data_IF_298425943351
#
_entry.id   IF_298425943351
#
_cell.length_a   1.000
_cell.length_b   1.000
_cell.length_c   1.000
_cell.angle_alpha   90.00
_cell.angle_beta   90.00
_cell.angle_gamma   90.00
#
_symmetry.space_group_name_H-M   'P 1'
#
loop_
_entity.id
_entity.type
_entity.pdbx_description
1 polymer ?
#
# COMPACT_ATOMS: atom_id res chain seq x y z
N UNK A 1 -32.74 -17.04 25.91
CA UNK A 1 -32.31 -16.80 24.75
C UNK A 1 -32.61 -15.04 23.88
N UNK A 2 -33.81 -14.62 24.16
CA UNK A 2 -34.69 -13.64 23.52
C UNK A 2 -33.67 -12.12 24.64
N UNK A 3 -33.18 -12.41 25.62
CA UNK A 3 -32.25 -11.13 26.09
C UNK A 3 -30.89 -11.02 25.30
N UNK A 4 -30.60 -11.69 24.62
CA UNK A 4 -28.71 -12.02 24.00
C UNK A 4 -29.48 -11.36 22.49
N UNK A 5 -30.02 -11.52 21.83
CA UNK A 5 -30.62 -10.78 20.90
C UNK A 5 -30.69 -8.99 20.50
N UNK A 6 -31.44 -8.64 22.24
CA UNK A 6 -31.33 -7.81 22.07
C UNK A 6 -30.22 -6.51 22.36
N UNK A 7 -29.36 -7.51 23.09
CA UNK A 7 -28.11 -6.84 23.59
C UNK A 7 -27.28 -6.91 22.52
N UNK A 8 -27.20 -7.77 21.34
CA UNK A 8 -26.46 -7.53 20.20
C UNK A 8 -26.70 -6.50 18.91
N UNK A 9 -28.46 -6.56 19.02
CA UNK A 9 -28.59 -5.26 18.44
C UNK A 9 -28.36 -4.04 18.90
N UNK A 10 -28.53 -3.79 20.41
CA UNK A 10 -27.52 -2.21 21.08
C UNK A 10 -26.27 -2.66 20.52
N UNK A 11 -25.74 -3.23 21.05
CA UNK A 11 -24.43 -3.56 20.62
C UNK A 11 -23.93 -2.60 18.75
N UNK A 12 -24.70 -3.21 18.12
CA UNK A 12 -24.75 -2.99 16.67
C UNK A 12 -25.36 -1.68 16.19
N UNK A 13 -26.41 -0.89 17.03
CA UNK A 13 -26.92 0.38 17.08
C UNK A 13 -25.96 1.66 17.47
N UNK A 14 -25.28 1.25 18.56
CA UNK A 14 -24.36 1.62 19.17
C UNK A 14 -22.93 1.81 18.45
N UNK A 15 -22.53 0.78 17.35
CA UNK A 15 -21.27 1.06 16.50
C UNK A 15 -21.71 1.96 15.62
N UNK A 16 -23.12 1.71 14.99
CA UNK A 16 -23.62 2.80 14.07
C UNK A 16 -23.35 3.88 14.17
N UNK A 17 -23.86 4.08 15.18
CA UNK A 17 -23.96 5.93 15.84
C UNK A 17 -22.55 6.30 15.98
N UNK A 18 -21.08 5.42 16.54
CA UNK A 18 -19.88 5.65 15.96
C UNK A 18 -19.81 5.81 14.82
N UNK A 19 -19.53 4.86 13.88
CA UNK A 19 -19.70 5.22 12.60
C UNK A 19 -20.00 6.18 11.67
N UNK A 20 -20.84 6.55 12.24
CA UNK A 20 -21.47 8.17 11.64
C UNK A 20 -20.27 9.22 11.94
N UNK A 21 -19.89 9.49 12.96
CA UNK A 21 -18.69 10.21 13.43
C UNK A 21 -17.31 10.45 12.30
N UNK A 22 -17.22 8.92 11.99
CA UNK A 22 -15.68 9.05 11.41
C UNK A 22 -16.36 9.75 10.10
N UNK A 23 -14.52 10.55 10.21
CA UNK A 23 -14.76 12.13 8.75
C UNK A 23 -15.33 11.84 7.43
N UNK A 24 -14.95 10.53 6.92
CA UNK A 24 -14.53 10.27 5.67
C UNK A 24 -16.03 9.19 5.06
N UNK A 25 -17.18 9.37 3.97
CA UNK A 25 -17.95 8.68 4.03
C UNK A 25 -17.13 6.71 3.80
N UNK A 26 -15.98 6.90 3.27
CA UNK A 26 -15.06 5.45 2.71
C UNK A 26 -15.21 4.94 4.50
N UNK A 27 -15.06 5.61 5.37
CA UNK A 27 -14.19 5.08 6.55
C UNK A 27 -15.44 4.23 7.16
N UNK A 28 -17.03 5.45 6.64
CA UNK A 28 -18.47 4.80 7.49
C UNK A 28 -18.58 3.82 6.52
N UNK A 29 -18.36 3.78 5.47
CA UNK A 29 -18.94 2.69 4.47
C UNK A 29 -18.21 1.21 4.80
N UNK A 30 -16.99 1.27 5.24
CA UNK A 30 -16.33 0.13 5.11
C UNK A 30 -16.39 -0.46 6.61
N UNK A 31 -16.32 0.47 7.68
CA UNK A 31 -16.74 -0.27 9.08
C UNK A 31 -17.98 -0.67 8.84
N UNK A 32 -19.15 0.16 8.20
CA UNK A 32 -20.41 -0.36 8.30
C UNK A 32 -20.75 -1.62 7.77
N UNK A 33 -19.84 -1.93 6.81
CA UNK A 33 -20.25 -3.57 6.05
C UNK A 33 -19.25 -4.54 7.11
N UNK A 34 -17.88 -4.11 7.63
CA UNK A 34 -17.66 -4.73 8.45
C UNK A 34 -18.18 -5.38 9.87
N UNK A 35 -18.86 -3.88 10.62
CA UNK A 35 -19.08 -4.13 11.87
C UNK A 35 -20.77 -5.08 11.44
N UNK A 36 -21.50 -5.31 10.25
CA UNK A 36 -22.67 -5.98 9.69
C UNK A 36 -22.00 -7.61 9.65
N UNK A 37 -20.66 -7.18 9.12
CA UNK A 37 -20.30 -9.18 8.67
C UNK A 37 -19.98 -9.56 10.09
N UNK A 38 -19.29 -9.19 11.06
CA UNK A 38 -19.12 -9.28 12.73
C UNK A 38 -20.16 -9.78 13.04
N UNK A 39 -21.31 -8.70 13.31
CA UNK A 39 -22.70 -9.54 13.74
C UNK A 39 -23.26 -10.46 12.94
N UNK A 40 -23.53 -10.24 11.82
CA UNK A 40 -24.08 -11.69 10.99
C UNK A 40 -23.06 -13.19 11.49
N UNK A 41 -22.00 -12.87 11.76
CA UNK A 41 -20.67 -13.68 12.29
C UNK A 41 -21.16 -14.14 13.62
N UNK A 42 -21.68 -13.28 14.41
CA UNK A 42 -22.36 -13.67 15.73
C UNK A 42 -23.04 -14.72 15.67
N UNK A 43 -24.40 -14.31 15.05
CA UNK A 43 -25.39 -15.31 14.55
C UNK A 43 -25.34 -16.48 13.99
N UNK A 44 -24.42 -16.75 13.07
CA UNK A 44 -24.12 -17.93 12.29
C UNK A 44 -23.60 -18.93 13.38
N UNK A 45 -22.94 -18.48 14.24
CA UNK A 45 -22.02 -19.33 15.43
C UNK A 45 -22.75 -20.89 16.08
N UNK A 46 -22.69 -21.64 15.72
CA UNK A 46 -23.25 -22.64 16.44
C UNK A 46 -22.90 -22.56 17.52
N UNK A 47 -21.52 -22.33 17.97
CA UNK A 47 -21.28 -22.50 19.81
C UNK A 47 -21.05 -20.87 20.66
N UNK A 48 -21.52 -21.38 21.79
CA UNK A 48 -21.79 -20.24 22.93
C UNK A 48 -20.61 -19.65 23.06
N UNK A 49 -19.27 -20.37 23.14
CA UNK A 49 -17.72 -19.83 22.83
C UNK A 49 -17.22 -18.78 22.03
N UNK A 50 -17.68 -19.64 20.95
CA UNK A 50 -17.07 -18.91 19.53
C UNK A 50 -18.20 -17.93 19.51
N UNK A 51 -19.28 -17.43 19.48
CA UNK A 51 -20.26 -16.42 20.04
C UNK A 51 -20.02 -15.33 20.74
N UNK A 52 -19.13 -15.88 22.20
CA UNK A 52 -18.64 -15.30 23.07
C UNK A 52 -17.61 -14.34 22.17
N UNK A 53 -16.72 -14.85 22.19
CA UNK A 53 -15.52 -14.27 21.77
C UNK A 53 -15.81 -13.08 20.21
N UNK A 54 -16.57 -13.75 19.43
CA UNK A 54 -16.47 -12.82 18.39
C UNK A 54 -18.04 -11.04 18.73
N UNK A 55 -18.17 -11.43 19.98
CA UNK A 55 -19.27 -10.75 20.83
C UNK A 55 -18.24 -9.29 21.29
N UNK A 56 -16.80 -10.19 22.17
CA UNK A 56 -16.09 -9.31 22.89
C UNK A 56 -15.14 -8.71 21.70
N UNK A 57 -15.05 -9.54 20.44
CA UNK A 57 -14.36 -8.59 19.25
C UNK A 57 -15.09 -7.61 18.97
N UNK A 58 -16.34 -7.51 19.07
CA UNK A 58 -17.13 -6.31 18.72
C UNK A 58 -17.04 -5.46 19.20
N UNK A 59 -17.43 -5.72 20.52
CA UNK A 59 -17.15 -4.69 22.00
C UNK A 59 -16.19 -3.62 21.93
N UNK A 60 -14.92 -4.52 21.53
CA UNK A 60 -13.46 -4.32 21.45
C UNK A 60 -13.17 -2.89 20.23
N UNK A 61 -13.91 -3.28 19.05
CA UNK A 61 -13.54 -2.70 17.73
C UNK A 61 -14.42 -1.28 18.20
N UNK A 62 -16.15 -1.67 19.03
CA UNK A 62 -16.48 -0.25 19.42
C UNK A 62 -15.79 0.60 20.37
N UNK A 63 -15.19 -0.15 21.21
CA UNK A 63 -14.44 0.63 22.09
C UNK A 63 -13.20 1.51 21.16
N UNK A 64 -12.76 0.87 20.27
CA UNK A 64 -11.54 1.64 19.42
C UNK A 64 -12.00 2.61 19.07
N UNK A 65 -13.42 2.36 18.18
CA UNK A 65 -14.06 3.48 17.08
C UNK A 65 -14.05 4.85 17.93
N UNK A 66 -14.87 4.41 19.36
CA UNK A 66 -15.08 5.86 20.83
C UNK A 66 -13.88 6.47 20.43
N UNK A 67 -12.64 5.51 20.69
CA UNK A 67 -11.82 6.59 21.37
C UNK A 67 -11.19 6.60 19.91
N UNK A 68 -11.33 6.27 18.56
CA UNK A 68 -10.43 6.82 17.65
C UNK A 68 -11.44 8.29 17.43
N UNK A 69 -12.74 8.56 17.73
CA UNK A 69 -13.94 9.49 17.47
C UNK A 69 -13.42 10.41 18.00
N UNK A 70 -12.43 10.19 19.48
CA UNK A 70 -12.28 10.69 20.79
C UNK A 70 -10.81 11.89 20.43
N UNK A 71 -9.83 11.51 19.18
CA UNK A 71 -9.04 12.24 18.88
C UNK A 71 -7.64 11.23 19.45
N UNK A 72 -7.77 10.13 19.88
CA UNK A 72 -6.52 9.32 20.46
C UNK A 72 -6.10 8.95 19.30
N UNK A 73 -4.89 8.91 19.28
CA UNK A 73 -4.32 8.78 17.95
C UNK A 73 -3.88 7.22 17.42
N UNK A 74 -3.47 6.56 18.15
CA UNK A 74 -3.32 4.97 18.29
C UNK A 74 -4.36 4.19 17.68
N UNK A 75 -5.60 4.96 18.57
CA UNK A 75 -6.81 4.20 18.04
C UNK A 75 -7.35 4.84 16.74
N UNK A 76 -7.31 5.59 16.14
CA UNK A 76 -7.62 6.53 15.01
C UNK A 76 -6.47 5.83 13.73
N UNK A 77 -5.36 5.38 14.37
CA UNK A 77 -4.29 5.22 13.31
C UNK A 77 -4.58 3.83 13.05
N UNK A 78 -5.35 2.82 14.07
CA UNK A 78 -5.73 1.34 13.97
C UNK A 78 -6.70 0.81 13.41
N UNK A 79 -7.96 2.15 13.28
CA UNK A 79 -9.50 2.60 12.44
C UNK A 79 -8.67 2.69 10.95
N UNK A 80 -7.91 3.49 10.41
CA UNK A 80 -7.45 3.85 9.39
C UNK A 80 -6.27 2.45 8.41
N UNK A 81 -5.33 1.25 9.28
CA UNK A 81 -4.61 0.69 9.05
C UNK A 81 -5.79 -0.51 8.20
N UNK A 82 -7.03 -0.82 9.50
CA UNK A 82 -8.04 -1.47 9.69
C UNK A 82 -8.89 -1.45 7.77
N UNK A 83 -9.42 -0.32 7.64
CA UNK A 83 -9.79 0.39 6.64
C UNK A 83 -8.89 0.63 5.04
N UNK A 84 -8.08 0.17 5.58
CA UNK A 84 -6.62 0.82 3.80
C UNK A 84 -5.76 -0.65 4.23
N UNK A 85 -6.26 -1.69 4.49
CA UNK A 85 -6.06 -2.83 4.20
C UNK A 85 -4.31 -3.06 4.68
N UNK A 86 -3.75 -2.32 5.54
CA UNK A 86 -2.56 -3.07 6.28
C UNK A 86 -2.88 -3.66 7.75
N UNK A 87 -3.61 -4.10 8.12
CA UNK A 87 -4.37 -4.79 9.01
C UNK A 87 -5.55 -5.58 8.70
N UNK A 88 -5.79 -6.88 9.20
CA UNK A 88 -7.25 -7.79 9.15
C UNK A 88 -7.41 -8.44 7.67
N UNK A 89 -8.65 -8.41 7.35
CA UNK A 89 -8.94 -9.18 6.42
C UNK A 89 -8.50 -9.27 5.21
N UNK A 90 -8.88 -7.69 5.23
CA UNK A 90 -8.63 -6.39 3.65
C UNK A 90 -7.24 -6.99 3.12
N UNK A 91 -6.26 -7.19 4.36
CA UNK A 91 -4.92 -6.68 3.84
C UNK A 91 -4.78 -8.17 2.89
N UNK A 92 -5.22 -9.51 3.53
CA UNK A 92 -5.49 -10.67 2.69
C UNK A 92 -6.31 -10.66 1.15
N UNK A 93 -7.07 -9.59 1.21
CA UNK A 93 -7.64 -9.30 0.02
C UNK A 93 -7.14 -8.67 -0.96
N UNK A 94 -5.98 -7.69 -0.49
CA UNK A 94 -5.06 -7.21 -1.28
C UNK A 94 -4.12 -8.03 -1.95
N UNK A 95 -3.79 -8.41 -1.09
CA UNK A 95 -1.98 -9.43 -1.65
C UNK A 95 -2.76 -10.47 -2.01
N UNK A 96 -4.31 -11.17 -1.77
CA UNK A 96 -4.96 -12.31 -2.79
C UNK A 96 -4.46 -13.11 -4.31
N UNK A 97 -4.18 -11.62 -5.29
CA UNK A 97 -4.36 -11.80 -6.36
C UNK A 97 -2.48 -11.48 -6.71
N UNK A 98 -1.99 -11.07 -5.65
CA UNK A 98 -0.70 -11.02 -5.99
C UNK A 98 0.27 -12.22 -6.17
N UNK A 99 -0.87 -13.17 -5.28
CA UNK A 99 0.15 -14.80 -5.30
C UNK A 99 0.30 -15.16 -6.38
N UNK A 100 -0.74 -15.19 -7.57
CA UNK A 100 -0.58 -15.85 -8.57
C UNK A 100 -0.15 -14.50 -9.80
N UNK A 101 0.57 -15.27 -11.05
CA UNK A 101 1.39 -14.66 -11.92
C UNK A 101 0.59 -14.98 -13.18
N UNK A 102 -0.27 -14.40 -13.74
CA UNK A 102 -1.38 -14.24 -14.91
C UNK A 102 -0.75 -15.08 -15.80
N UNK A 103 -0.71 -16.03 -16.61
CA UNK A 103 -0.66 -16.37 -18.05
C UNK A 103 0.60 -17.67 -17.69
N UNK A 104 1.62 -17.14 -16.29
CA UNK A 104 2.81 -18.35 -16.26
C UNK A 104 2.02 -19.44 -15.35
N UNK A 105 2.74 -20.79 -15.73
CA UNK A 105 2.09 -22.19 -15.23
C UNK A 105 3.16 -22.13 -13.77
N UNK A 106 2.08 -22.39 -13.03
CA UNK A 106 3.06 -22.67 -11.24
C UNK A 106 4.44 -23.74 -11.52
N UNK A 107 5.28 -23.41 -10.58
CA UNK A 107 6.24 -24.21 -10.66
C UNK A 107 6.16 -25.39 -10.17
N UNK A 108 6.85 -26.37 -10.81
CA UNK A 108 6.92 -27.82 -10.30
C UNK A 108 7.10 -27.87 -9.21
N UNK A 109 6.64 -28.65 -8.52
CA UNK A 109 6.51 -29.52 -7.16
C UNK A 109 7.84 -30.22 -6.73
N UNK A 110 8.31 -29.77 -5.46
CA UNK A 110 9.89 -29.84 -5.07
C UNK A 110 9.82 -31.52 -4.84
N UNK A 111 8.58 -32.49 -4.47
CA UNK A 111 8.44 -33.29 -4.20
C UNK A 111 7.34 -33.99 -5.07
N UNK A 112 8.13 -34.60 -6.12
CA UNK A 112 7.25 -35.17 -7.19
C UNK A 112 5.93 -35.83 -7.28
N UNK A 113 5.86 -36.48 -5.77
CA UNK A 113 4.16 -37.63 -5.50
C UNK A 113 3.40 -36.12 -4.87
N UNK A 114 3.94 -35.35 -4.59
CA UNK A 114 3.22 -33.98 -3.76
C UNK A 114 3.20 -32.86 -4.52
N UNK A 115 1.50 -32.72 -4.80
CA UNK A 115 1.62 -31.24 -5.69
C UNK A 115 1.37 -30.08 -4.52
N UNK A 116 1.66 -30.73 -3.07
CA UNK A 116 1.30 -29.20 -2.41
C UNK A 116 2.38 -28.55 -1.78
N UNK A 117 3.70 -29.78 -2.66
CA UNK A 117 4.74 -28.93 -2.33
C UNK A 117 5.73 -28.37 -3.57
N UNK A 118 4.73 -27.15 -3.96
CA UNK A 118 4.98 -26.30 -4.92
C UNK A 118 5.52 -25.30 -4.09
N UNK A 119 6.53 -24.57 -4.44
CA UNK A 119 7.30 -23.47 -4.27
C UNK A 119 6.33 -22.14 -4.48
N UNK A 120 6.44 -21.14 -3.77
CA UNK A 120 5.44 -20.22 -3.89
C UNK A 120 6.17 -19.46 -4.72
N UNK A 121 5.25 -18.69 -5.72
CA UNK A 121 4.71 -17.92 -6.78
C UNK A 121 5.18 -16.08 -6.17
N UNK A 122 6.39 -15.91 -6.90
CA UNK A 122 6.82 -14.32 -6.98
C UNK A 122 6.26 -13.59 -7.89
N UNK A 123 4.82 -13.37 -8.16
CA UNK A 123 4.42 -12.26 -9.38
C UNK A 123 5.48 -11.24 -9.61
N UNK A 124 5.84 -10.46 -10.37
CA UNK A 124 6.48 -9.40 -11.32
C UNK A 124 6.37 -7.92 -10.01
N UNK A 125 5.24 -8.02 -9.64
CA UNK A 125 4.34 -6.99 -8.89
C UNK A 125 4.84 -7.37 -7.30
N UNK A 126 4.82 -8.47 -6.74
CA UNK A 126 5.06 -8.91 -5.79
C UNK A 126 6.89 -8.48 -5.59
N UNK A 127 7.59 -9.16 -6.63
CA UNK A 127 9.25 -9.32 -6.65
C UNK A 127 9.24 -7.77 -6.38
N UNK A 128 8.70 -6.28 -7.40
CA UNK A 128 9.12 -5.23 -7.24
C UNK A 128 8.17 -4.58 -6.20
N UNK A 129 7.60 -5.05 -5.34
CA UNK A 129 7.05 -4.59 -3.60
C UNK A 129 8.32 -5.29 -2.92
N UNK A 130 8.93 -6.60 -2.75
CA UNK A 130 9.72 -6.86 -1.93
C UNK A 130 11.04 -6.68 -2.05
N UNK A 131 11.63 -6.36 -3.35
CA UNK A 131 12.57 -5.53 -3.73
C UNK A 131 12.79 -3.56 -3.00
N UNK A 132 11.37 -3.10 -2.46
CA UNK A 132 11.52 -1.85 -2.82
C UNK A 132 11.91 -1.60 -1.32
N UNK A 133 12.62 -0.66 -0.54
CA UNK A 133 12.49 -0.37 0.62
C UNK A 133 11.62 0.53 1.18
N UNK A 134 10.73 1.06 0.15
CA UNK A 134 9.37 1.89 0.75
C UNK A 134 8.60 0.92 0.99
N UNK A 135 8.16 -0.16 0.87
CA UNK A 135 7.07 -1.34 0.96
C UNK A 135 7.55 -1.83 2.17
N UNK A 136 8.82 -1.60 2.69
CA UNK A 136 8.84 -2.65 3.43
C UNK A 136 10.58 -1.55 4.27
N UNK A 137 10.65 -2.24 5.88
CA UNK A 137 11.54 -1.46 6.19
C UNK A 137 13.26 -2.04 5.51
N UNK A 138 13.38 -3.14 5.31
CA UNK A 138 14.41 -3.81 4.59
C UNK A 138 14.47 -4.81 3.37
N UNK A 139 14.32 -3.82 2.01
CA UNK A 139 14.40 -4.15 0.98
C UNK A 139 15.16 -5.98 0.87
N UNK A 140 14.04 -6.87 -0.18
CA UNK A 140 15.38 -8.39 -0.23
C UNK A 140 15.84 -8.13 -1.36
N UNK A 141 17.02 -8.83 -1.46
CA UNK A 141 18.13 -9.11 -2.67
C UNK A 141 17.35 -10.02 -3.59
N UNK A 142 17.48 -9.77 -4.96
CA UNK A 142 17.16 -10.54 -5.54
C UNK A 142 17.16 -12.19 -5.79
N UNK A 143 18.39 -12.33 -5.15
CA UNK A 143 18.71 -13.82 -4.79
C UNK A 143 18.11 -14.85 -3.40
N UNK A 144 17.50 -13.83 -2.54
CA UNK A 144 16.87 -14.11 -1.36
C UNK A 144 15.34 -14.74 -1.90
N UNK A 145 14.84 -14.15 -3.10
CA UNK A 145 13.65 -14.33 -3.12
C UNK A 145 13.40 -15.40 -4.10
N UNK A 146 14.54 -16.44 -4.95
CA UNK A 146 14.58 -17.66 -5.20
C UNK A 146 15.46 -18.79 -4.14
N UNK A 147 16.19 -18.14 -3.05
CA UNK A 147 16.40 -19.28 -2.25
C UNK A 147 16.32 -18.09 -1.12
N UNK A 148 15.60 -18.83 -0.10
CA UNK A 148 15.91 -18.31 1.39
C UNK A 148 17.00 -18.27 2.32
N UNK A 149 17.57 -17.94 2.71
CA UNK A 149 18.93 -17.54 3.72
C UNK A 149 19.24 -18.42 4.57
N UNK A 150 17.85 -19.08 4.83
CA UNK A 150 17.33 -20.17 5.84
C UNK A 150 18.29 -21.75 5.27
N UNK A 151 18.58 -21.43 3.84
CA UNK A 151 18.14 -22.87 3.49
C UNK A 151 20.44 -22.80 2.77
N UNK A 152 20.65 -23.63 3.21
CA UNK A 152 22.21 -23.92 2.77
C UNK A 152 22.31 -24.22 1.26
N UNK A 153 22.64 -23.32 0.33
CA UNK A 153 22.77 -23.50 -0.97
C UNK A 153 23.77 -24.38 -1.20
N UNK A 154 24.60 -25.18 -0.53
CA UNK A 154 25.28 -25.98 -0.37
C UNK A 154 25.06 -27.25 -0.49
N UNK A 155 24.02 -27.35 0.34
CA UNK A 155 22.97 -28.72 0.67
C UNK A 155 22.44 -29.23 -0.38
N UNK A 156 21.90 -28.05 -0.98
CA UNK A 156 20.62 -28.41 -2.43
C UNK A 156 21.61 -29.04 -3.38
N UNK A 157 22.69 -28.87 -3.83
CA UNK A 157 23.42 -29.68 -4.57
C UNK A 157 23.55 -31.27 -4.09
N UNK A 158 23.70 -32.05 -4.82
CA UNK A 158 23.83 -33.52 -3.88
C UNK A 158 25.38 -33.75 -4.21
N UNK A 159 25.92 -33.11 -5.39
CA UNK A 159 27.42 -33.29 -5.49
C UNK A 159 28.20 -32.44 -4.41
N UNK A 160 27.94 -31.48 -3.46
CA UNK A 160 28.72 -30.19 -3.08
C UNK A 160 29.49 -31.29 -2.19
N UNK A 161 30.92 -31.07 -1.41
CA UNK A 161 31.46 -31.39 -0.63
C UNK A 161 30.54 -31.63 0.70
N UNK A 162 29.76 -30.76 1.22
CA UNK A 162 28.63 -30.33 2.49
C UNK A 162 27.69 -31.21 2.26
N UNK A 163 26.79 -31.41 0.74
CA UNK A 163 26.08 -32.53 1.00
C UNK A 163 26.97 -33.93 1.21
N UNK A 164 27.67 -34.05 0.74
CA UNK A 164 28.30 -35.47 1.10
C UNK A 164 28.98 -35.68 2.58
N UNK A 165 29.39 -34.76 3.49
CA UNK A 165 29.72 -34.84 4.57
C UNK A 165 28.31 -34.50 5.47
N UNK A 166 27.48 -33.57 5.50
CA UNK A 166 26.46 -34.22 6.70
C UNK A 166 24.83 -34.28 6.19
N UNK A 167 25.16 -34.95 4.36
CA UNK A 167 23.78 -35.36 3.55
C UNK A 167 23.37 -34.44 3.26
N UNK A 168 22.31 -34.62 1.70
CA UNK A 168 21.22 -34.01 1.24
C UNK A 168 20.51 -33.12 2.00
N UNK A 169 19.90 -31.78 1.76
CA UNK A 169 18.97 -31.05 2.15
C UNK A 169 18.02 -31.73 1.94
N UNK A 170 16.51 -32.02 3.45
CA UNK A 170 15.81 -32.86 3.10
C UNK A 170 14.84 -32.20 2.45
N UNK A 171 13.83 -32.79 0.99
CA UNK A 171 13.09 -31.65 -0.02
C UNK A 171 12.21 -31.70 1.30
N UNK A 172 11.37 -31.94 2.07
CA UNK A 172 10.32 -31.43 3.10
C UNK A 172 10.71 -30.62 3.79
N UNK A 173 11.90 -30.61 4.27
CA UNK A 173 12.21 -28.90 5.45
C UNK A 173 12.80 -28.07 4.16
N UNK A 174 12.83 -28.25 2.89
CA UNK A 174 13.02 -27.03 1.75
C UNK A 174 11.71 -26.26 1.56
N UNK A 175 11.02 -27.14 0.95
CA UNK A 175 9.70 -26.66 1.19
C UNK A 175 9.42 -26.34 2.08
N UNK A 176 8.97 -26.63 3.59
CA UNK A 176 8.76 -26.00 4.56
C UNK A 176 9.58 -24.20 4.94
N UNK A 177 10.89 -24.42 4.57
CA UNK A 177 11.18 -23.62 5.00
C UNK A 177 11.34 -22.16 3.57
N UNK A 178 11.08 -22.91 2.43
CA UNK A 178 10.51 -21.51 1.50
C UNK A 178 9.10 -21.38 1.85
N UNK A 179 7.96 -21.97 2.01
CA UNK A 179 6.95 -21.57 2.49
C UNK A 179 6.58 -20.40 3.94
N UNK A 180 7.85 -20.39 4.86
CA UNK A 180 7.99 -20.05 5.76
C UNK A 180 8.58 -18.91 5.57
N UNK A 181 9.44 -18.70 5.07
CA UNK A 181 10.44 -17.85 4.28
C UNK A 181 9.05 -16.62 3.40
N UNK A 182 8.60 -17.25 2.54
CA UNK A 182 7.80 -16.12 1.33
C UNK A 182 6.63 -15.36 2.82
N UNK A 183 5.76 -16.76 3.59
CA UNK A 183 4.63 -15.83 4.75
C UNK A 183 5.17 -14.95 5.27
N UNK A 184 6.27 -15.09 5.85
CA UNK A 184 6.89 -14.07 7.10
C UNK A 184 7.76 -13.10 6.01
N UNK A 185 7.85 -12.97 4.84
CA UNK A 185 7.85 -11.49 4.20
C UNK A 185 7.13 -10.92 3.65
N UNK A 186 5.98 -12.03 3.35
CA UNK A 186 4.49 -11.00 3.06
C UNK A 186 3.57 -10.17 4.01
N UNK A 187 4.06 -11.11 5.32
CA UNK A 187 3.40 -10.20 6.34
C UNK A 187 4.24 -9.39 6.86
N UNK A 188 5.74 -8.54 6.19
CA UNK A 188 6.45 -7.56 6.61
C UNK A 188 6.23 -6.61 5.59
N UNK A 189 5.51 -7.36 3.98
CA UNK A 189 4.95 -6.28 3.23
C UNK A 189 3.95 -5.56 2.95
N UNK A 190 4.25 -3.94 3.05
CA UNK A 190 2.65 -3.20 2.96
C UNK A 190 2.42 -3.36 1.09
N UNK A 191 1.34 -3.84 1.33
CA UNK A 191 0.54 -3.83 -0.10
C UNK A 191 0.15 -2.29 -0.67
N UNK A 192 0.01 -2.03 -2.00
CA UNK A 192 -0.33 -1.20 -2.96
C UNK A 192 -2.04 -0.86 -3.15
N UNK A 193 -2.59 0.09 -2.76
CA UNK A 193 -3.83 0.12 -3.43
C UNK A 193 -4.81 0.03 -4.44
N UNK A 194 -3.37 0.73 -5.23
CA UNK A 194 -3.82 0.88 -6.35
C UNK A 194 -2.36 0.90 -7.58
N UNK A 195 -2.24 0.63 -8.79
CA UNK A 195 -1.24 0.41 -9.85
C UNK A 195 -1.79 2.08 -10.75
N UNK A 196 -0.24 2.95 -10.58
CA UNK A 196 -0.63 3.06 -11.51
C UNK A 196 0.56 3.08 -12.86
N UNK A 197 -0.17 3.57 -14.26
CA UNK A 197 0.30 3.16 -15.27
C UNK A 197 0.90 4.43 -16.04
N UNK A 198 2.53 4.34 -15.98
CA UNK A 198 3.27 5.69 -17.09
C UNK A 198 3.17 4.91 -18.17
N UNK A 199 2.79 6.19 -19.12
CA UNK A 199 2.81 6.25 -20.32
C UNK A 199 3.94 7.24 -20.80
N UNK A 200 4.57 7.21 -21.85
CA UNK A 200 5.64 8.04 -22.53
C UNK A 200 4.48 8.23 -23.33
N UNK A 201 4.39 9.89 -23.79
CA UNK A 201 3.66 10.40 -25.22
C UNK A 201 5.02 10.83 -26.02
N UNK A 202 4.74 10.84 -27.07
CA UNK A 202 5.77 11.34 -28.19
C UNK A 202 6.45 12.17 -28.26
N UNK A 203 6.01 13.33 -27.18
CA UNK A 203 6.08 14.42 -27.09
C UNK A 203 7.09 14.83 -25.73
N UNK A 204 7.43 13.57 -25.37
CA UNK A 204 8.26 13.66 -23.61
C UNK A 204 7.61 13.60 -22.53
N UNK A 205 6.03 13.87 -22.42
CA UNK A 205 4.95 14.13 -21.40
C UNK A 205 4.76 12.45 -21.20
N UNK A 206 4.85 12.43 -19.64
CA UNK A 206 4.81 10.98 -18.96
C UNK A 206 3.32 11.70 -18.44
N UNK A 207 2.37 10.65 -18.95
CA UNK A 207 0.66 10.85 -18.32
C UNK A 207 0.59 9.53 -17.45
N UNK A 208 0.20 9.84 -16.36
CA UNK A 208 -0.50 8.74 -15.27
C UNK A 208 -1.63 8.47 -15.39
N UNK A 209 -2.18 7.13 -15.58
CA UNK A 209 -3.42 6.38 -15.43
C UNK A 209 -3.71 5.63 -14.32
N UNK A 210 -4.72 5.78 -13.59
CA UNK A 210 -5.38 5.12 -12.70
C UNK A 210 -6.09 4.46 -12.96
N UNK A 211 -7.18 4.30 -14.30
CA UNK A 211 -7.97 3.52 -14.85
C UNK A 211 -8.23 2.34 -14.74
N UNK A 212 -8.95 1.43 -14.61
CA UNK A 212 -9.03 0.06 -14.64
C UNK A 212 -8.83 -0.36 -16.26
N UNK A 213 -9.62 0.02 -16.94
CA UNK A 213 -9.35 -0.07 -18.45
C UNK A 213 -8.64 0.30 -19.01
N UNK A 214 -7.59 1.10 -18.81
CA UNK A 214 -6.27 1.58 -19.61
C UNK A 214 -5.14 0.18 -18.82
N UNK A 215 -5.75 -0.15 -17.85
CA UNK A 215 -4.65 -1.46 -17.41
C UNK A 215 -4.94 -2.19 -17.97
N UNK A 216 -6.26 -3.28 -18.27
CA UNK A 216 -6.48 -3.98 -18.80
C UNK A 216 -5.95 -3.93 -20.42
N UNK A 217 -5.83 -2.48 -20.65
CA UNK A 217 -5.28 -2.71 -22.42
C UNK A 217 -3.66 -3.01 -22.14
N UNK A 218 -3.25 -2.67 -21.14
CA UNK A 218 -1.32 -2.62 -20.96
C UNK A 218 -1.46 -3.95 -20.51
N UNK A 219 -2.49 -5.14 -20.41
CA UNK A 219 -2.10 -6.40 -20.28
C UNK A 219 -2.00 -6.57 -18.46
N UNK A 220 -2.21 -5.07 -17.31
CA UNK A 220 -1.77 -5.50 -16.37
C UNK A 220 -3.20 -5.50 -15.20
N UNK A 221 -2.71 -6.19 -14.20
CA UNK A 221 -3.86 -6.69 -13.79
C UNK A 221 -4.27 -5.69 -12.88
N UNK A 222 -5.83 -4.95 -12.06
CA UNK A 222 -5.96 -4.35 -11.50
C UNK A 222 -5.56 -5.20 -10.01
N UNK A 223 -5.62 -4.20 -8.71
CA UNK A 223 -5.19 -4.93 -7.63
C UNK A 223 -6.00 -4.28 -6.77
N UNK A 224 -6.77 -4.51 -5.55
CA UNK A 224 -7.51 -4.59 -4.40
C UNK A 224 -8.50 -3.25 -4.87
N UNK A 225 -8.31 -1.87 -4.52
CA UNK A 225 -9.66 -1.02 -4.66
C UNK A 225 -9.39 0.10 -5.68
N UNK A 226 -8.74 -0.77 -7.06
CA UNK A 226 -8.39 -0.45 -8.53
C UNK A 226 -9.52 0.54 -8.59
N UNK A 227 -10.05 1.71 -8.87
CA UNK A 227 -10.89 2.53 -9.74
C UNK A 227 -12.01 2.91 -8.53
N UNK A 228 -11.58 2.87 -7.06
CA UNK A 228 -12.96 2.74 -6.36
C UNK A 228 -12.65 4.38 -6.33
N UNK A 229 -11.60 4.90 -6.34
CA UNK A 229 -10.83 6.32 -6.06
C UNK A 229 -10.53 6.62 -4.28
N UNK A 230 -10.49 5.93 -3.95
CA UNK A 230 -10.46 5.69 -2.64
C UNK A 230 -8.89 6.09 -2.24
N UNK A 231 -7.71 6.07 -2.95
CA UNK A 231 -6.40 6.53 -3.20
C UNK A 231 -6.42 8.02 -2.99
N UNK A 232 -6.91 8.70 -4.64
CA UNK A 232 -7.21 10.15 -4.84
C UNK A 232 -8.39 10.69 -3.42
N UNK A 233 -8.94 9.98 -3.11
CA UNK A 233 -9.91 10.96 -1.73
C UNK A 233 -8.33 10.60 -0.67
N UNK A 234 -7.82 10.18 -0.06
CA UNK A 234 -6.67 9.64 0.81
C UNK A 234 -5.94 11.38 0.67
N UNK A 235 -5.60 11.08 -0.68
CA UNK A 235 -4.34 12.13 -1.22
C UNK A 235 -4.89 13.84 -1.45
N UNK A 236 -6.46 13.94 -1.89
CA UNK A 236 -7.15 15.26 -1.47
C UNK A 236 -7.26 15.16 0.24
N UNK A 237 -7.22 14.51 0.73
CA UNK A 237 -7.52 14.85 2.58
C UNK A 237 -6.03 15.27 3.15
N UNK A 238 -5.26 14.21 2.53
CA UNK A 238 -3.66 14.64 3.28
C UNK A 238 -3.02 15.97 2.59
N UNK A 239 -3.77 16.49 1.45
CA UNK A 239 -3.54 17.81 1.43
C UNK A 239 -3.34 18.82 1.87
N UNK A 240 -2.29 19.95 2.34
CA UNK A 240 -3.04 21.46 2.60
C UNK A 240 -4.22 21.84 1.87
N UNK A 241 -5.33 22.33 2.58
CA UNK A 241 -6.30 23.46 1.93
C UNK A 241 -5.49 24.39 1.19
N UNK A 242 -5.19 24.04 -0.16
CA UNK A 242 -5.02 25.03 -0.97
C UNK A 242 -5.34 26.61 -0.54
N UNK A 243 -4.61 27.24 0.28
CA UNK A 243 -4.92 28.40 0.16
C UNK A 243 -5.31 28.95 -1.26
N UNK A 244 -6.65 29.64 -0.97
CA UNK A 244 -7.05 29.73 -2.35
C UNK A 244 -6.58 31.12 -2.12
N UNK A 245 -5.11 31.33 -3.07
CA UNK A 245 -4.77 32.77 -3.49
C UNK A 245 -5.89 33.08 -4.27
N UNK A 246 -6.37 34.35 -3.73
CA UNK A 246 -7.12 35.23 -4.60
C UNK A 246 -6.60 35.08 -5.82
N UNK A 247 -6.69 34.69 -6.75
CA UNK A 247 -5.96 34.58 -8.13
C UNK A 247 -7.05 35.09 -8.72
N UNK A 248 -7.26 36.14 -9.22
CA UNK A 248 -8.38 37.32 -9.76
C UNK A 248 -9.08 36.32 -10.88
N UNK A 249 -10.01 35.99 -11.41
CA UNK A 249 -10.80 35.38 -12.36
C UNK A 249 -9.91 36.06 -13.40
N UNK A 250 -9.14 35.04 -13.96
CA UNK A 250 -8.26 35.17 -14.81
C UNK A 250 -9.35 34.78 -15.91
N UNK A 251 -10.00 35.43 -16.42
CA UNK A 251 -11.55 35.77 -17.95
C UNK A 251 -10.11 34.72 -19.29
N UNK A 252 -10.80 34.29 -19.63
CA UNK A 252 -9.96 33.52 -21.32
C UNK A 252 -9.18 32.83 -21.27
N UNK A 253 -9.34 31.45 -20.83
CA UNK A 253 -8.45 29.71 -21.07
C UNK A 253 -9.32 28.85 -21.42
N UNK A 254 -9.78 28.71 -22.57
CA UNK A 254 -10.38 27.38 -23.13
C UNK A 254 -9.32 26.25 -22.88
N UNK A 255 -9.61 25.57 -22.21
CA UNK A 255 -8.27 24.67 -21.93
C UNK A 255 -8.46 23.69 -20.62
N UNK A 256 -9.45 22.79 -21.03
CA UNK A 256 -9.95 21.12 -20.32
C UNK A 256 -9.74 21.25 -19.35
N UNK A 257 -10.61 21.63 -18.26
CA UNK A 257 -10.65 22.01 -16.87
C UNK A 257 -11.59 20.79 -16.36
N UNK A 258 -11.65 19.72 -16.89
CA UNK A 258 -12.59 18.19 -16.97
C UNK A 258 -12.05 17.32 -15.82
N UNK A 259 -10.67 17.86 -14.93
CA UNK A 259 -10.04 16.89 -13.60
C UNK A 259 -9.85 17.13 -12.13
N UNK A 260 -10.80 18.48 -11.89
CA UNK A 260 -10.81 18.11 -10.47
C UNK A 260 -12.34 17.78 -10.31
N UNK A 261 -11.86 16.60 -9.91
CA UNK A 261 -12.67 15.70 -9.15
C UNK A 261 -13.26 16.28 -8.18
N UNK A 262 -14.78 16.03 -7.44
CA UNK A 262 -15.19 17.05 -5.89
C UNK A 262 -14.12 16.53 -5.18
N UNK A 263 -14.13 17.71 -4.48
CA UNK A 263 -12.99 18.14 -3.22
C UNK A 263 -13.95 16.95 -2.19
N UNK A 264 -13.52 15.96 -1.38
CA UNK A 264 -13.52 14.96 -0.49
C UNK A 264 -14.09 16.15 1.04
N UNK A 265 -15.65 15.44 0.89
CA UNK A 265 -16.27 16.70 2.18
C UNK A 265 -15.46 16.05 3.66
N UNK A 266 -14.79 16.69 4.27
CA UNK A 266 -14.48 16.44 6.00
C UNK A 266 -15.70 16.43 6.44
N UNK A 267 -16.61 15.67 7.34
CA UNK A 267 -17.55 15.94 8.20
C UNK A 267 -16.92 15.09 9.62
N UNK A 268 -16.15 16.29 10.50
CA UNK A 268 -15.92 15.42 11.54
C UNK A 268 -15.46 16.55 12.30
N UNK A 269 -15.73 16.04 14.02
CA UNK A 269 -15.49 17.38 15.08
C UNK A 269 -13.98 17.17 15.72
N UNK A 270 -13.18 16.51 14.96
CA UNK A 270 -11.60 16.46 14.80
C UNK A 270 -10.79 17.45 14.32
N UNK A 271 -10.03 18.04 14.54
CA UNK A 271 -9.35 19.36 14.05
C UNK A 271 -8.76 18.86 13.10
N UNK A 272 -8.51 19.63 11.41
CA UNK A 272 -8.53 19.28 10.12
C UNK A 272 -7.04 18.66 10.56
N UNK A 273 -5.79 20.03 11.10
CA UNK A 273 -4.81 19.43 11.36
C UNK A 273 -4.46 17.94 11.90
N UNK A 274 -5.46 17.72 12.73
CA UNK A 274 -4.95 16.31 13.08
C UNK A 274 -5.78 15.53 11.82
N UNK A 275 -6.67 15.20 11.32
CA UNK A 275 -7.07 14.15 10.52
C UNK A 275 -6.12 14.50 9.28
N UNK A 276 -5.46 15.65 8.67
CA UNK A 276 -4.29 15.60 7.25
C UNK A 276 -3.48 15.01 8.08
N UNK A 277 -2.60 15.06 9.45
CA UNK A 277 -1.23 14.80 9.49
C UNK A 277 -1.58 12.56 9.34
N UNK A 278 -2.71 12.44 10.16
CA UNK A 278 -2.97 10.79 10.41
C UNK A 278 -3.32 9.61 8.60
N UNK A 279 -3.96 11.05 7.74
CA UNK A 279 -3.55 10.83 6.40
C UNK A 279 -2.57 10.40 5.73
N UNK A 280 -1.69 11.88 6.20
CA UNK A 280 -0.14 11.52 5.47
C UNK A 280 0.16 10.60 6.00
N UNK A 281 -0.13 10.14 7.18
CA UNK A 281 0.60 9.23 7.75
C UNK A 281 0.30 7.52 7.56
N UNK A 282 -0.87 7.58 7.09
CA UNK A 282 -1.38 6.42 6.32
C UNK A 282 -0.89 6.47 4.49
N UNK A 283 -0.42 7.44 3.81
CA UNK A 283 0.16 7.41 2.53
C UNK A 283 1.53 6.64 2.86
N UNK A 284 2.14 7.07 3.71
CA UNK A 284 3.66 7.04 4.05
C UNK A 284 3.89 5.44 4.43
N UNK A 285 2.59 4.68 4.09
CA UNK A 285 2.43 3.19 4.71
C UNK A 285 1.48 2.82 3.34
N UNK A 286 0.99 3.31 2.73
CA UNK A 286 0.98 2.88 0.82
C UNK A 286 1.89 3.09 -0.19
N UNK A 287 2.58 2.05 0.02
CA UNK A 287 3.34 2.10 -1.39
C UNK A 287 2.30 2.50 -2.83
N UNK A 288 2.62 3.08 -3.96
CA UNK A 288 2.37 3.22 -4.94
C UNK A 288 2.99 2.51 -6.01
N UNK A 289 2.42 1.62 -6.91
CA UNK A 289 3.36 0.66 -7.84
C UNK A 289 2.98 1.22 -9.18
N UNK A 290 3.90 1.65 -10.20
CA UNK A 290 3.72 1.85 -10.98
C UNK A 290 4.24 1.39 -12.06
N UNK A 291 3.86 0.93 -13.50
CA UNK A 291 4.02 0.16 -14.13
C UNK A 291 4.52 1.02 -15.38
N UNK A 292 5.47 0.72 -16.12
CA UNK A 292 6.24 1.19 -16.68
C UNK A 292 6.42 0.60 -18.15
N UNK A 293 5.74 0.62 -19.56
CA UNK A 293 6.13 0.12 -20.61
C UNK A 293 7.81 0.55 -21.08
N UNK A 294 8.47 -0.24 -21.88
CA UNK A 294 9.68 -0.09 -22.35
C UNK A 294 9.34 1.38 -23.64
N UNK A 295 10.04 2.35 -23.60
CA UNK A 295 9.81 3.18 -24.31
C UNK A 295 10.35 2.95 -25.48
N UNK A 296 9.53 2.53 -27.00
CA UNK A 296 10.80 2.56 -28.07
C UNK A 296 11.51 3.00 -28.41
N UNK A 297 11.47 4.39 -28.01
CA UNK A 297 12.60 5.50 -28.34
C UNK A 297 14.32 5.33 -28.29
N UNK A 298 14.39 3.98 -26.94
CA UNK A 298 15.73 3.88 -26.95
C UNK A 298 16.52 3.38 -27.54
N UNK A 299 15.98 2.39 -29.08
CA UNK A 299 16.90 1.75 -29.83
C UNK A 299 17.71 2.72 -30.85
N UNK A 300 17.61 3.56 -30.73
CA UNK A 300 17.90 4.34 -31.98
C UNK A 300 19.77 5.23 -31.85
N UNK A 301 20.65 4.35 -30.83
CA UNK A 301 21.80 5.35 -30.08
C UNK A 301 22.79 3.99 -30.40
N UNK A 302 22.37 2.34 -30.58
CA UNK A 302 23.53 1.05 -30.80
C UNK A 302 22.90 0.39 -32.19
N UNK A 303 23.18 0.95 -33.21
CA UNK A 303 23.17 0.01 -34.65
C UNK A 303 24.11 0.54 -35.46
N UNK A 304 25.23 0.32 -35.48
CA UNK A 304 26.11 -0.85 -36.22
C UNK A 304 25.78 -2.05 -36.38
N UNK A 305 24.72 -2.74 -36.95
CA UNK A 305 25.11 -4.53 -36.88
C UNK A 305 23.41 -4.46 -38.12
N UNK A 306 23.54 -4.95 -39.02
CA UNK A 306 22.26 -5.50 -39.74
C UNK A 306 22.16 -6.91 -39.20
N UNK A 307 20.72 -6.43 -38.60
CA UNK A 307 20.12 -7.91 -38.12
C UNK A 307 18.82 -7.59 -38.55
N UNK A 308 17.94 -9.36 -39.03
CA UNK A 308 16.76 -9.57 -39.78
C UNK A 308 15.60 -9.25 -38.83
N UNK A 309 14.73 -8.69 -39.36
CA UNK A 309 13.46 -7.91 -38.50
C UNK A 309 12.68 -9.25 -38.95
N UNK A 310 12.98 -10.47 -37.83
CA UNK A 310 11.73 -11.17 -37.47
C UNK A 310 10.07 -10.68 -36.68
N UNK A 311 8.66 -10.61 -37.40
CA UNK A 311 7.71 -10.16 -37.23
C UNK A 311 7.48 -11.28 -36.08
N UNK A 312 7.13 -10.89 -34.65
CA UNK A 312 6.53 -11.80 -33.79
C UNK A 312 6.55 -12.19 -32.33
N UNK A 313 8.25 -11.49 -32.05
CA UNK A 313 8.24 -11.73 -30.38
C UNK A 313 7.54 -10.27 -29.45
N UNK A 314 6.84 -11.16 -28.37
CA UNK A 314 5.88 -10.71 -28.09
C UNK A 314 6.61 -9.71 -27.20
N UNK A 315 6.65 -8.39 -27.08
CA UNK A 315 7.36 -7.21 -26.67
C UNK A 315 7.96 -7.62 -25.31
N UNK A 316 9.10 -6.83 -24.93
CA UNK A 316 9.59 -6.70 -23.41
C UNK A 316 8.77 -6.83 -22.44
N UNK A 317 8.51 -7.31 -21.47
CA UNK A 317 7.22 -6.74 -20.65
C UNK A 317 8.39 -5.23 -19.61
N UNK A 318 6.86 -4.90 -19.31
CA UNK A 318 6.77 -3.65 -18.70
C UNK A 318 7.53 -3.71 -17.40
N UNK A 319 8.21 -2.57 -16.71
CA UNK A 319 8.72 -2.34 -15.14
C UNK A 319 7.83 -2.18 -14.16
N UNK A 320 7.78 -2.97 -13.48
CA UNK A 320 7.13 -2.37 -12.41
C UNK A 320 8.19 -1.47 -11.30
N UNK A 321 7.83 -0.07 -10.84
CA UNK A 321 8.80 0.78 -9.78
C UNK A 321 7.73 0.94 -8.68
N UNK A 322 8.19 0.96 -7.64
CA UNK A 322 7.36 1.08 -6.61
C UNK A 322 7.93 3.09 -5.89
N UNK A 323 6.41 3.37 -5.61
CA UNK A 323 7.10 5.26 -5.58
C UNK A 323 6.05 5.39 -4.22
N UNK A 324 6.38 6.35 -3.20
CA UNK A 324 5.29 6.98 -2.63
C UNK A 324 4.59 8.50 -2.99
N UNK A 325 3.32 8.46 -2.26
CA UNK A 325 2.95 9.72 -2.67
C UNK A 325 3.85 10.66 -2.70
N UNK A 326 3.60 11.97 -3.22
CA UNK A 326 4.78 13.13 -2.85
C UNK A 326 3.76 14.08 -1.33
N UNK A 327 2.18 13.55 -1.35
CA UNK A 327 1.70 14.20 0.07
C UNK A 327 2.00 13.05 1.32
N UNK A 328 2.98 11.77 0.99
CA UNK A 328 3.11 11.02 2.33
C UNK A 328 3.93 11.66 3.27
N UNK A 329 3.46 11.33 4.38
CA UNK A 329 4.64 12.10 5.54
C UNK A 329 6.01 11.61 5.14
N UNK A 330 6.70 11.78 4.91
CA UNK A 330 8.47 11.42 5.09
C UNK A 330 8.69 11.40 6.64
N UNK A 331 8.23 11.04 7.62
CA UNK A 331 8.60 11.00 9.11
C UNK A 331 10.12 10.08 9.81
N UNK A 332 10.82 10.05 7.91
CA UNK A 332 12.29 9.41 8.06
C UNK A 332 13.26 10.49 7.81
N UNK A 333 12.83 11.69 6.89
CA UNK A 333 13.21 12.27 6.53
C UNK A 333 14.07 13.25 8.08
N UNK A 334 15.31 14.03 8.48
CA UNK A 334 15.75 14.72 9.17
C UNK A 334 14.46 16.19 9.30
N UNK A 335 14.44 16.28 10.72
CA UNK A 335 13.04 17.27 10.88
C UNK A 335 13.41 18.40 10.71
N UNK A 336 14.07 18.82 10.08
CA UNK A 336 14.38 20.01 9.00
C UNK A 336 13.71 20.01 7.63
N UNK A 337 12.72 19.19 7.12
CA UNK A 337 11.65 19.09 5.45
C UNK A 337 10.23 19.23 5.97
N UNK A 338 10.51 19.73 7.36
CA UNK A 338 8.36 20.14 7.62
C UNK A 338 8.60 21.48 7.71
N UNK A 339 9.22 22.37 7.92
CA UNK A 339 9.68 23.75 7.39
C UNK A 339 8.76 23.90 6.09
N UNK A 340 7.84 24.48 6.20
CA UNK A 340 6.92 25.40 4.84
C UNK A 340 8.47 26.09 4.16
N UNK A 341 8.41 26.53 3.04
CA UNK A 341 9.19 27.64 2.60
C UNK A 341 9.01 28.76 3.26
N UNK A 342 8.13 29.56 4.28
CA UNK A 342 7.56 30.17 5.10
C UNK A 342 8.52 30.14 6.15
N UNK A 343 8.45 28.92 6.53
CA UNK A 343 8.90 28.64 8.20
C UNK A 343 10.81 28.98 7.72
N UNK A 344 10.88 28.38 6.59
CA UNK A 344 12.47 28.04 6.12
C UNK A 344 13.34 29.46 6.13
N UNK A 345 12.34 30.54 5.60
CA UNK A 345 12.51 31.97 5.35
C UNK A 345 12.62 32.64 6.75
N UNK A 346 11.86 31.94 7.76
CA UNK A 346 11.20 32.76 8.80
C UNK A 346 12.78 32.67 9.77
N UNK A 347 13.22 31.00 9.79
CA UNK A 347 14.77 30.68 10.65
C UNK A 347 15.79 31.34 10.04
N UNK A 348 15.76 31.81 8.34
CA UNK A 348 17.08 31.81 7.96
C UNK A 348 17.06 33.66 8.51
N UNK A 349 15.22 33.89 8.48
CA UNK A 349 15.52 35.74 9.07
C UNK A 349 16.26 35.61 10.70
N UNK A 350 15.42 34.63 11.23
CA UNK A 350 16.22 34.31 12.80
C UNK A 350 17.45 34.61 13.03
N UNK A 351 17.89 33.62 11.87
CA UNK A 351 19.61 33.29 11.85
C UNK A 351 20.52 34.95 11.15
N UNK A 352 19.85 35.80 10.82
CA UNK A 352 20.26 36.86 10.66
C UNK A 352 20.65 37.72 11.72
N UNK A 353 18.73 37.99 12.41
CA UNK A 353 18.68 38.83 13.62
C UNK A 353 20.30 38.50 15.00
N UNK A 354 20.34 37.33 15.08
CA UNK A 354 21.05 37.04 15.58
C UNK A 354 22.93 36.90 15.55
N UNK A 355 23.18 37.00 14.06
CA UNK A 355 24.39 37.48 13.55
C UNK A 355 24.56 38.88 13.80
N UNK A 356 23.37 39.92 12.93
CA UNK A 356 23.56 41.20 13.54
C UNK A 356 23.85 41.66 15.09
N UNK A 357 23.62 41.16 16.00
CA UNK A 357 23.46 41.50 17.53
C UNK A 357 24.97 40.85 18.42
N UNK A 358 25.45 39.80 17.33
CA UNK A 358 26.65 39.05 18.00
C UNK A 358 27.76 40.56 17.91
N UNK A 359 27.69 41.60 16.86
CA UNK A 359 28.95 42.29 16.40
C UNK A 359 28.75 43.09 17.03
N UNK A 360 27.49 43.62 17.48
CA UNK A 360 27.27 44.89 18.80
C UNK A 360 27.73 45.06 19.90
N UNK A 361 28.15 43.91 20.55
CA UNK A 361 28.72 43.55 21.79
C UNK A 361 30.33 43.22 22.23
N UNK A 362 30.81 43.71 20.87
CA UNK A 362 32.57 43.39 20.36
C UNK A 362 33.00 45.12 20.59
N UNK A 363 32.30 46.12 21.53
CA UNK A 363 32.96 47.63 21.65
C UNK A 363 32.94 47.76 22.48
#
# INVERSE_FOLDING_TARGET
MHGDVKALYSLYRSALREIRRLPTDYLRQFFRLKVGDDVRGIFDAKLESVQASRVKRVQADLRRLRRANYGHINAFQHVMQTAYGRRGPLKWELLQPLRTEPGVEPPAPIIRSDKSSRPPVWSSELKALVSSDISRKKAIKPEFIILPPSIPAARLDPESPESRALGPFSRRREVNARWKYFKHQLDKTMFPLQIAFKQGMTNGRITVHTDEATLIHAGVRGIGLQGAGVFEELEGLASPPALVRLEEPSVEGDGDDTRQGPRPTIQSYLPRRFLRRRFQETLAQIPVLTYTLPSRVEKTQSRSDKEDVTPGVPGKPGRYQVTLSPKASTHLGPIQSIADEADVTWIRRAEQMEKGNGASKRG
#
